data_IF_936912490343
#
_entry.id   IF_936912490343
#
_cell.length_a   1.000
_cell.length_b   1.000
_cell.length_c   1.000
_cell.angle_alpha   90.00
_cell.angle_beta   90.00
_cell.angle_gamma   90.00
#
_symmetry.space_group_name_H-M   'P 1'
#
loop_
_entity.id
_entity.type
_entity.pdbx_description
1 polymer ?
#
# COMPACT_ATOMS: atom_id res chain seq x y z
N UNK A 1 5.55 -5.17 -28.57
CA UNK A 1 4.25 -5.02 -27.80
C UNK A 1 4.30 -5.08 -26.72
N UNK A 2 4.36 -3.73 -25.88
CA UNK A 2 3.92 -4.16 -24.55
C UNK A 2 2.75 -4.76 -23.78
N UNK A 3 3.39 -5.60 -22.99
CA UNK A 3 2.20 -6.92 -22.33
C UNK A 3 1.23 -5.89 -21.40
N UNK A 4 0.18 -5.71 -21.50
CA UNK A 4 -0.95 -5.35 -20.86
C UNK A 4 -1.12 -5.74 -19.32
N UNK A 5 -1.17 -5.10 -18.24
CA UNK A 5 -1.45 -5.66 -16.85
C UNK A 5 -3.07 -5.60 -17.17
N UNK A 6 -3.71 -6.87 -16.64
CA UNK A 6 -5.55 -6.22 -16.14
C UNK A 6 -5.26 -5.79 -15.06
N UNK A 7 -6.63 -5.37 -14.98
CA UNK A 7 -6.92 -4.88 -13.54
C UNK A 7 -7.13 -5.74 -12.10
N UNK A 8 -7.15 -7.07 -12.55
CA UNK A 8 -7.15 -7.81 -11.42
C UNK A 8 -5.60 -8.18 -11.11
N UNK A 9 -4.69 -8.08 -12.15
CA UNK A 9 -3.35 -8.16 -12.19
C UNK A 9 -2.63 -7.38 -11.00
N UNK A 10 -3.00 -5.65 -11.38
CA UNK A 10 -3.05 -4.81 -10.50
C UNK A 10 -3.71 -5.13 -9.42
N UNK A 11 -4.84 -5.32 -8.54
CA UNK A 11 -5.13 -5.63 -7.86
C UNK A 11 -4.40 -6.63 -6.57
N UNK A 12 -4.26 -8.21 -7.37
CA UNK A 12 -2.91 -8.75 -7.08
C UNK A 12 -1.51 -8.40 -6.59
N UNK A 13 -1.09 -7.50 -7.56
CA UNK A 13 -0.05 -6.30 -6.77
C UNK A 13 -0.29 -5.75 -5.66
N UNK A 14 -1.25 -5.05 -5.94
CA UNK A 14 -1.58 -4.37 -4.51
C UNK A 14 -1.58 -4.95 -3.04
N UNK A 15 -3.02 -6.09 -3.72
CA UNK A 15 -2.97 -7.07 -2.23
C UNK A 15 -1.46 -7.15 -1.65
N UNK A 16 -0.13 -7.92 -2.41
CA UNK A 16 0.44 -7.67 -1.83
C UNK A 16 1.74 -6.89 -1.00
N UNK A 17 1.47 -5.29 -1.64
CA UNK A 17 1.86 -4.10 -0.97
C UNK A 17 1.61 -4.16 -0.10
N UNK A 18 -0.05 -3.95 0.18
CA UNK A 18 -1.00 -3.88 1.50
C UNK A 18 -0.31 -4.95 2.51
N UNK A 19 -0.29 -6.33 2.25
CA UNK A 19 -0.08 -7.55 3.16
C UNK A 19 1.20 -7.23 4.05
N UNK A 20 2.38 -6.47 2.90
CA UNK A 20 3.64 -6.36 3.36
C UNK A 20 3.95 -4.80 4.21
N UNK A 21 2.50 -3.90 4.14
CA UNK A 21 2.56 -2.64 4.90
C UNK A 21 2.21 -2.62 6.45
N UNK A 22 1.17 -3.35 6.16
CA UNK A 22 0.72 -4.34 7.62
C UNK A 22 1.53 -4.99 8.35
N UNK A 23 2.49 -6.21 8.05
CA UNK A 23 3.37 -6.68 8.29
C UNK A 23 4.65 -5.51 9.04
N UNK A 24 4.97 -4.47 7.93
CA UNK A 24 6.09 -3.62 8.49
C UNK A 24 5.59 -2.44 9.86
N UNK A 25 4.40 -2.40 9.67
CA UNK A 25 3.08 -0.83 10.57
C UNK A 25 3.75 -2.04 11.95
N UNK A 26 3.32 -3.02 12.19
CA UNK A 26 3.48 -4.30 13.19
C UNK A 26 4.60 -4.17 13.73
N UNK A 27 5.40 -4.81 12.89
CA UNK A 27 6.82 -4.13 13.17
C UNK A 27 7.55 -2.88 13.85
N UNK A 28 7.28 -2.16 13.00
CA UNK A 28 7.70 -0.67 13.92
C UNK A 28 6.84 -0.43 15.10
N UNK A 29 5.57 -0.80 15.50
CA UNK A 29 4.75 -0.48 16.38
C UNK A 29 5.43 -1.33 17.59
N UNK A 30 5.70 -2.61 17.21
CA UNK A 30 6.59 -3.29 18.42
C UNK A 30 8.45 -2.74 18.73
N UNK A 31 8.42 -1.88 18.28
CA UNK A 31 9.92 -1.36 18.16
C UNK A 31 10.20 0.29 17.77
N UNK A 32 9.36 1.04 18.42
CA UNK A 32 9.23 1.86 18.33
C UNK A 32 10.84 2.98 18.77
N UNK A 33 11.97 2.62 18.91
CA UNK A 33 13.09 3.09 18.77
C UNK A 33 14.09 2.51 17.33
N UNK A 34 13.25 1.53 16.58
CA UNK A 34 13.91 0.71 15.54
C UNK A 34 13.89 2.25 14.54
N UNK A 35 15.01 3.07 14.15
CA UNK A 35 14.46 4.29 13.07
C UNK A 35 14.23 3.17 11.71
N UNK A 36 14.93 1.86 11.54
CA UNK A 36 15.30 1.15 10.37
C UNK A 36 13.44 0.81 10.16
N UNK A 37 12.74 0.24 10.86
CA UNK A 37 11.54 0.02 10.78
C UNK A 37 10.34 0.98 10.95
N UNK A 38 10.66 1.73 11.19
CA UNK A 38 9.86 2.62 11.47
C UNK A 38 9.63 3.40 9.70
N UNK A 39 11.06 3.79 9.14
CA UNK A 39 11.30 4.35 8.03
C UNK A 39 11.09 3.09 6.86
N UNK A 40 10.74 1.49 6.98
CA UNK A 40 10.19 0.83 6.54
C UNK A 40 8.93 0.55 6.14
N UNK A 41 8.42 0.81 7.49
CA UNK A 41 6.77 0.96 7.65
C UNK A 41 6.26 2.66 6.90
N UNK A 42 6.84 3.73 6.99
CA UNK A 42 6.61 4.71 6.46
C UNK A 42 6.77 4.55 4.75
N UNK A 43 7.87 4.27 4.20
CA UNK A 43 8.13 3.97 3.13
C UNK A 43 7.06 2.88 2.09
N UNK A 44 6.22 2.22 2.57
CA UNK A 44 5.35 1.36 2.36
C UNK A 44 3.69 2.31 2.09
N UNK A 45 3.30 3.13 3.43
CA UNK A 45 2.73 4.19 3.46
C UNK A 45 2.95 5.06 2.12
N UNK A 46 3.91 5.43 1.76
CA UNK A 46 4.60 6.31 0.18
C UNK A 46 3.48 5.68 -0.72
N UNK A 47 4.06 4.80 -0.58
CA UNK A 47 3.89 3.56 -2.13
C UNK A 47 2.59 3.63 -2.02
N UNK A 48 1.61 3.08 -1.24
CA UNK A 48 0.27 3.34 -0.95
C UNK A 48 0.13 4.31 -1.22
N UNK A 49 -0.19 5.32 -0.83
CA UNK A 49 -0.68 7.03 -0.95
C UNK A 49 -0.73 7.06 -2.77
N UNK A 50 0.59 7.11 -3.09
CA UNK A 50 0.66 7.19 -4.34
C UNK A 50 -0.30 6.45 -5.04
N UNK A 51 -0.10 5.14 -4.83
CA UNK A 51 -0.92 4.29 -5.36
C UNK A 51 -2.99 4.60 -5.66
N UNK A 52 -3.05 5.10 -4.58
CA UNK A 52 -4.36 5.67 -4.09
C UNK A 52 -4.91 6.88 -5.05
N UNK A 53 -3.75 7.58 -5.12
CA UNK A 53 -3.71 9.07 -5.88
C UNK A 53 -3.89 8.78 -6.88
N UNK A 54 -3.07 7.83 -7.65
CA UNK A 54 -2.86 7.67 -9.14
C UNK A 54 -4.16 7.00 -9.68
N UNK A 55 -4.92 6.13 -8.77
CA UNK A 55 -6.01 5.41 -8.95
C UNK A 55 -7.34 6.16 -9.58
N UNK A 56 -7.39 6.64 -8.31
CA UNK A 56 -8.43 7.70 -8.25
C UNK A 56 -8.80 8.54 -8.63
N UNK A 57 -8.15 9.42 -9.39
CA UNK A 57 -7.41 10.05 -10.49
C UNK A 57 -7.80 9.79 -11.54
N UNK A 58 -7.74 8.27 -11.75
CA UNK A 58 -8.01 7.13 -12.83
C UNK A 58 -9.65 7.28 -13.45
N UNK A 59 -10.60 7.20 -12.26
CA UNK A 59 -11.37 6.52 -11.98
C UNK A 59 -11.21 5.15 -12.00
N UNK A 60 -10.55 4.49 -11.12
CA UNK A 60 -10.06 3.52 -11.06
C UNK A 60 -10.43 3.11 -9.49
N UNK A 61 -11.45 2.23 -9.75
CA UNK A 61 -12.24 1.70 -8.33
C UNK A 61 -11.37 1.72 -6.88
N UNK A 62 -10.76 2.00 -6.40
CA UNK A 62 -9.53 2.08 -5.07
C UNK A 62 -10.35 0.25 -4.52
N UNK A 63 -11.85 0.23 -4.34
CA UNK A 63 -12.56 -1.27 -3.68
C UNK A 63 -12.27 -2.48 -4.72
N UNK A 64 -12.40 -2.19 -5.77
CA UNK A 64 -11.61 -3.48 -6.94
C UNK A 64 -10.05 -3.60 -6.63
N UNK A 65 -8.99 -2.86 -6.27
CA UNK A 65 -7.94 -3.00 -6.27
C UNK A 65 -7.19 -3.50 -4.70
N UNK A 66 -8.62 -3.12 -3.99
CA UNK A 66 -8.02 -3.85 -2.38
C UNK A 66 -7.22 -2.51 -1.74
N UNK A 67 -7.82 -0.86 -2.44
CA UNK A 67 -6.93 0.31 -1.58
C UNK A 67 -8.06 0.74 -0.70
N UNK A 68 -9.70 0.50 -0.78
CA UNK A 68 -10.35 1.35 -0.34
C UNK A 68 -10.59 1.10 1.50
N UNK A 69 -9.07 1.72 1.71
CA UNK A 69 -9.47 1.78 3.41
C UNK A 69 -8.46 2.62 4.01
N UNK A 70 -8.65 2.93 5.37
CA UNK A 70 -7.83 4.02 5.77
C UNK A 70 -6.31 4.19 5.65
N UNK A 71 -5.17 4.65 5.38
CA UNK A 71 -4.26 4.59 5.10
C UNK A 71 -3.57 4.18 6.05
N UNK A 72 -3.84 5.98 6.81
CA UNK A 72 -3.10 6.56 7.95
C UNK A 72 -3.48 5.76 9.24
N UNK A 73 -4.73 5.24 9.36
CA UNK A 73 -5.11 4.36 10.29
C UNK A 73 -4.54 3.19 10.71
N UNK A 74 -4.37 2.51 9.53
CA UNK A 74 -4.08 1.45 9.30
C UNK A 74 -2.85 1.16 9.33
N UNK A 75 -1.21 1.89 8.80
CA UNK A 75 -0.13 1.91 8.77
C UNK A 75 0.58 2.85 9.58
N UNK A 76 0.27 4.07 10.48
CA UNK A 76 0.74 5.02 11.13
C UNK A 76 0.05 4.73 12.68
#
# INVERSE_FOLDING_TARGET
MADKISIEGIAYIVERIVERAREAAVESRGDRKDSFKDGRALAYYEVLDILRTEFDVREISLYRIGLDFDLERELL
#
